data_IF_849002805135
#
_entry.id   IF_849002805135
#
_cell.length_a   1.000
_cell.length_b   1.000
_cell.length_c   1.000
_cell.angle_alpha   90.00
_cell.angle_beta   90.00
_cell.angle_gamma   90.00
#
_symmetry.space_group_name_H-M   'P 1'
#
loop_
_entity.id
_entity.type
_entity.pdbx_description
1 polymer ?
#
# COMPACT_ATOMS: atom_id res chain seq x y z
N UNK A 1 -12.93 -3.29 -18.27
CA UNK A 1 -12.81 -2.22 -18.63
C UNK A 1 -13.34 -1.80 -19.94
N UNK A 2 -14.82 -1.61 -20.39
CA UNK A 2 -15.18 -0.87 -21.83
C UNK A 2 -14.85 0.85 -21.97
N UNK A 3 -14.71 1.17 -23.39
CA UNK A 3 -14.85 3.04 -23.63
C UNK A 3 -16.34 2.84 -23.83
N UNK A 4 -16.54 3.77 -22.73
CA UNK A 4 -17.80 4.56 -23.40
C UNK A 4 -18.23 5.73 -23.15
N UNK A 5 -17.45 6.11 -24.75
CA UNK A 5 -16.91 7.87 -25.02
C UNK A 5 -18.59 8.20 -24.98
N UNK A 6 -19.18 7.58 -26.29
CA UNK A 6 -20.62 7.89 -27.01
C UNK A 6 -21.69 7.57 -25.87
N UNK A 7 -21.38 6.78 -24.84
CA UNK A 7 -22.71 6.69 -24.17
C UNK A 7 -22.55 8.05 -22.82
N UNK A 8 -21.52 8.27 -22.99
CA UNK A 8 -21.17 9.32 -21.84
C UNK A 8 -22.19 11.09 -22.00
N UNK A 9 -21.13 10.99 -23.69
CA UNK A 9 -22.03 12.13 -24.19
C UNK A 9 -23.05 12.18 -24.78
N UNK A 10 -24.22 10.76 -25.59
CA UNK A 10 -25.61 11.22 -24.95
C UNK A 10 -26.29 10.91 -23.40
N UNK A 11 -25.85 10.85 -22.37
CA UNK A 11 -25.89 11.04 -21.70
C UNK A 11 -25.88 13.08 -21.16
N UNK A 12 -24.51 13.48 -21.35
CA UNK A 12 -24.69 14.96 -21.28
C UNK A 12 -25.41 15.43 -22.20
N UNK A 13 -25.70 14.98 -23.71
CA UNK A 13 -26.58 15.54 -24.22
C UNK A 13 -28.68 15.49 -23.56
N UNK A 14 -28.55 14.70 -22.88
CA UNK A 14 -29.60 14.67 -22.21
C UNK A 14 -29.27 15.53 -20.60
N UNK A 15 -28.57 16.72 -20.32
CA UNK A 15 -28.72 17.34 -19.04
C UNK A 15 -27.92 16.62 -18.08
N UNK A 16 -27.54 15.32 -18.28
CA UNK A 16 -27.15 14.62 -17.26
C UNK A 16 -25.33 14.82 -17.02
N UNK A 17 -24.81 15.39 -16.01
CA UNK A 17 -23.62 15.36 -15.74
C UNK A 17 -23.26 14.03 -15.11
N UNK A 18 -21.89 13.68 -16.24
CA UNK A 18 -21.35 12.73 -15.55
C UNK A 18 -20.09 12.88 -14.73
N UNK A 19 -19.96 11.86 -13.83
CA UNK A 19 -18.20 12.48 -13.34
C UNK A 19 -17.67 11.20 -13.36
N UNK A 20 -16.38 11.01 -13.79
CA UNK A 20 -15.81 9.78 -13.91
C UNK A 20 -14.54 10.01 -12.42
N UNK A 21 -15.20 8.68 -12.04
CA UNK A 21 -14.04 8.70 -10.49
C UNK A 21 -12.67 7.81 -11.12
N UNK A 22 -11.26 8.18 -10.67
CA UNK A 22 -10.32 7.52 -10.52
C UNK A 22 -9.29 7.71 -9.81
N UNK A 23 -8.93 6.50 -9.32
CA UNK A 23 -8.03 6.15 -8.04
C UNK A 23 -6.59 6.32 -8.36
N UNK A 24 -6.49 4.96 -9.27
CA UNK A 24 -4.92 4.46 -9.85
C UNK A 24 -4.39 5.15 -11.21
N UNK A 25 -3.33 5.40 -11.42
CA UNK A 25 -2.97 5.74 -12.78
C UNK A 25 -3.32 4.80 -13.74
N UNK A 26 -3.66 4.88 -15.12
CA UNK A 26 -4.18 3.60 -15.87
C UNK A 26 -3.03 3.30 -16.77
N UNK A 27 -1.67 3.34 -16.27
CA UNK A 27 -0.59 2.78 -16.89
C UNK A 27 0.55 2.23 -15.99
N UNK A 28 0.19 1.19 -15.81
CA UNK A 28 1.36 0.98 -14.67
C UNK A 28 2.80 0.31 -15.68
N UNK A 29 3.88 0.37 -14.39
CA UNK A 29 5.08 0.18 -15.53
C UNK A 29 5.31 -1.70 -15.67
N UNK A 30 6.13 -2.02 -16.54
CA UNK A 30 6.30 -3.34 -17.03
C UNK A 30 6.50 -4.57 -16.23
N UNK A 31 7.36 -4.22 -14.88
CA UNK A 31 6.67 -5.02 -14.24
C UNK A 31 5.77 -5.12 -13.26
N UNK A 32 5.09 -4.36 -13.17
CA UNK A 32 3.33 -4.80 -12.65
C UNK A 32 2.70 -5.95 -13.21
N UNK A 33 1.81 -6.77 -12.37
CA UNK A 33 1.75 -8.25 -13.02
C UNK A 33 0.23 -7.97 -14.15
N UNK A 34 -0.40 -6.39 -14.12
CA UNK A 34 -1.07 -6.26 -15.06
C UNK A 34 -1.41 -5.52 -16.43
N UNK A 35 0.17 -5.15 -16.50
CA UNK A 35 0.20 -4.29 -17.48
C UNK A 35 0.56 -5.12 -19.05
N UNK A 36 0.79 -6.40 -18.97
CA UNK A 36 0.65 -6.96 -20.17
C UNK A 36 -1.14 -6.95 -20.27
N UNK A 37 -2.09 -6.90 -19.90
CA UNK A 37 -3.53 -7.35 -19.96
C UNK A 37 -3.89 -5.56 -20.08
N UNK A 38 -3.10 -5.01 -19.53
CA UNK A 38 -3.56 -3.38 -19.85
C UNK A 38 -3.18 -3.00 -20.98
N UNK A 39 -2.02 -3.11 -21.94
CA UNK A 39 -1.40 -3.43 -22.57
C UNK A 39 -2.25 -3.71 -24.40
N UNK A 40 -2.50 -5.07 -24.30
CA UNK A 40 -3.19 -5.82 -24.81
C UNK A 40 -4.87 -5.56 -25.19
N UNK A 41 -5.12 -5.16 -23.94
CA UNK A 41 -6.73 -4.90 -24.06
C UNK A 41 -6.75 -3.18 -24.50
N UNK A 42 -5.94 -3.00 -24.83
CA UNK A 42 -5.97 -1.14 -24.59
C UNK A 42 -6.64 -0.35 -23.43
N UNK A 43 -6.67 -0.33 -22.45
CA UNK A 43 -7.27 -0.39 -21.38
C UNK A 43 -6.94 1.23 -20.90
N UNK A 44 -5.26 1.41 -20.94
CA UNK A 44 -5.09 3.15 -20.90
C UNK A 44 -5.70 3.96 -21.96
N UNK A 45 -5.71 3.03 -23.04
CA UNK A 45 -6.61 4.81 -23.90
C UNK A 45 -7.68 4.37 -23.56
N UNK A 46 -8.71 3.45 -23.50
CA UNK A 46 -9.61 3.70 -23.14
C UNK A 46 -10.30 4.41 -21.96
N UNK A 47 -9.70 4.51 -20.76
CA UNK A 47 -9.54 4.98 -19.86
C UNK A 47 -9.57 6.96 -19.61
N UNK A 48 -8.51 7.21 -20.40
CA UNK A 48 -8.46 8.16 -21.22
C UNK A 48 -9.35 8.88 -22.38
N UNK A 49 -9.99 7.91 -23.06
CA UNK A 49 -11.20 8.35 -23.35
C UNK A 49 -12.47 8.81 -23.18
N UNK A 50 -12.74 8.13 -21.92
CA UNK A 50 -13.88 7.78 -20.79
C UNK A 50 -13.39 9.60 -20.05
N UNK A 51 -12.07 9.23 -19.50
CA UNK A 51 -11.60 11.12 -19.03
C UNK A 51 -11.56 12.29 -19.44
N UNK A 52 -12.07 12.20 -20.72
CA UNK A 52 -12.09 13.54 -21.76
C UNK A 52 -13.54 13.48 -22.17
N UNK A 53 -14.23 12.61 -22.18
CA UNK A 53 -15.56 12.88 -22.37
C UNK A 53 -16.26 13.17 -21.08
N UNK A 54 -15.63 13.06 -19.93
CA UNK A 54 -16.80 13.15 -18.48
C UNK A 54 -16.97 14.79 -18.43
N UNK A 55 -18.41 14.90 -17.85
CA UNK A 55 -18.03 16.51 -17.24
C UNK A 55 -17.42 16.39 -16.13
N UNK A 56 -17.12 16.23 -15.28
CA UNK A 56 -15.94 16.31 -14.36
C UNK A 56 -15.74 15.25 -14.35
N UNK A 57 -13.72 15.13 -13.30
CA UNK A 57 -13.32 13.95 -12.78
C UNK A 57 -12.61 13.60 -11.69
N UNK A 58 -13.04 13.09 -10.75
CA UNK A 58 -13.06 12.70 -9.61
C UNK A 58 -11.27 11.98 -9.43
N UNK A 59 -10.51 12.53 -8.29
CA UNK A 59 -9.62 11.77 -8.23
C UNK A 59 -8.71 11.90 -6.59
N UNK A 60 -7.80 11.28 -6.18
CA UNK A 60 -7.78 11.16 -4.67
C UNK A 60 -6.29 11.73 -4.42
N UNK A 61 -5.58 12.69 -5.58
CA UNK A 61 -4.18 13.80 -4.95
C UNK A 61 -4.42 14.56 -5.89
N UNK A 62 -3.44 15.44 -5.45
CA UNK A 62 -3.24 16.88 -6.36
C UNK A 62 -2.54 16.54 -7.34
N UNK A 63 -1.67 15.38 -7.05
CA UNK A 63 -0.61 15.48 -7.95
C UNK A 63 -0.87 14.41 -9.11
N UNK A 64 -1.97 13.93 -8.80
CA UNK A 64 -2.65 13.03 -9.79
C UNK A 64 -3.80 13.82 -10.64
N UNK A 65 -4.64 14.67 -9.75
CA UNK A 65 -4.95 15.39 -10.52
C UNK A 65 -4.65 16.61 -11.35
N UNK A 66 -3.18 16.75 -11.60
CA UNK A 66 -2.58 17.59 -12.44
C UNK A 66 -2.42 16.79 -13.74
N UNK A 67 -2.12 15.30 -12.92
CA UNK A 67 -1.76 14.61 -14.96
C UNK A 67 -3.07 14.38 -15.24
N UNK A 68 -4.41 14.42 -14.78
CA UNK A 68 -5.43 14.20 -15.41
C UNK A 68 -5.81 15.34 -15.75
N UNK A 69 -5.59 16.68 -15.56
CA UNK A 69 -6.01 18.44 -16.26
C UNK A 69 -5.54 18.15 -17.42
N UNK A 70 -4.50 17.60 -17.98
CA UNK A 70 -4.15 17.25 -19.52
C UNK A 70 -5.42 16.79 -20.45
N UNK A 71 -5.97 15.94 -19.93
CA UNK A 71 -7.27 15.50 -20.72
C UNK A 71 -8.68 16.29 -20.40
N UNK A 72 -8.52 16.48 -19.15
CA UNK A 72 -10.21 16.94 -18.58
C UNK A 72 -9.90 18.39 -17.43
N UNK A 73 -10.27 19.45 -17.92
CA UNK A 73 -10.18 20.66 -17.11
C UNK A 73 -10.85 20.66 -15.40
N UNK A 74 -11.71 19.88 -15.57
CA UNK A 74 -12.38 20.01 -14.77
C UNK A 74 -12.43 18.91 -13.71
N UNK A 75 -11.36 18.56 -12.83
CA UNK A 75 -10.81 17.55 -11.91
C UNK A 75 -10.96 18.23 -10.46
N UNK A 76 -11.66 17.69 -9.90
CA UNK A 76 -11.91 17.47 -8.13
C UNK A 76 -11.31 16.49 -7.14
N UNK A 77 -10.62 16.74 -6.45
CA UNK A 77 -9.89 16.36 -5.19
C UNK A 77 -10.97 15.36 -4.56
N UNK A 78 -10.99 14.58 -4.43
CA UNK A 78 -11.36 13.75 -2.88
C UNK A 78 -10.49 12.56 -2.48
N UNK A 79 -9.84 13.08 -1.15
CA UNK A 79 -8.70 11.80 -1.11
C UNK A 79 -9.38 10.75 -0.60
N UNK A 80 -8.74 9.81 -0.38
CA UNK A 80 -9.08 8.50 -0.07
C UNK A 80 -9.34 8.50 1.64
N UNK A 81 -9.88 8.39 2.68
CA UNK A 81 -10.13 8.47 3.53
C UNK A 81 -10.81 7.49 4.75
N UNK A 82 -10.71 7.36 5.94
CA UNK A 82 -11.28 6.56 6.75
C UNK A 82 -11.88 6.44 7.92
N UNK A 83 -13.01 5.68 7.81
CA UNK A 83 -14.01 5.54 9.08
C UNK A 83 -13.30 5.39 10.39
N UNK A 84 -12.97 6.32 10.66
CA UNK A 84 -12.26 5.86 12.79
C UNK A 84 -13.51 5.41 13.47
N UNK A 85 -14.76 5.30 13.54
CA UNK A 85 -15.37 4.08 13.74
C UNK A 85 -15.13 2.46 13.42
N UNK A 86 -15.39 2.24 12.35
CA UNK A 86 -15.08 0.62 12.05
C UNK A 86 -14.10 0.25 12.64
N UNK A 87 -14.27 -1.03 13.38
CA UNK A 87 -13.59 -1.89 13.94
C UNK A 87 -12.33 -2.39 13.80
N UNK A 88 -12.03 -1.99 12.66
CA UNK A 88 -10.87 -2.44 12.33
C UNK A 88 -9.83 -1.50 12.36
N UNK A 89 -10.47 -0.39 12.42
CA UNK A 89 -9.28 0.97 13.11
C UNK A 89 -9.35 1.23 14.54
N UNK A 90 -9.75 0.34 15.47
CA UNK A 90 -9.59 0.38 17.12
C UNK A 90 -9.08 -0.69 17.65
N UNK A 91 -8.53 -1.29 17.32
CA UNK A 91 -7.83 -2.84 17.50
C UNK A 91 -6.29 -1.89 18.13
N UNK A 92 -6.02 -2.21 19.79
CA UNK A 92 -4.95 -1.56 20.14
C UNK A 92 -3.37 -2.38 19.50
N UNK A 93 -2.55 -1.52 19.82
CA UNK A 93 -0.91 -2.37 19.45
C UNK A 93 -1.09 -3.50 20.55
N UNK A 94 -1.00 -4.10 20.13
CA UNK A 94 -0.77 -5.76 20.87
C UNK A 94 0.59 -5.13 21.92
N UNK A 95 0.59 -5.59 23.04
CA UNK A 95 2.19 -5.76 23.86
C UNK A 95 3.25 -6.41 23.27
N UNK A 96 5.11 -5.97 23.31
CA UNK A 96 5.86 -6.62 23.12
C UNK A 96 6.86 -6.26 23.58
N UNK A 97 7.67 -7.62 24.21
CA UNK A 97 9.05 -6.98 24.42
C UNK A 97 9.92 -6.68 23.15
N UNK A 98 9.78 -7.13 21.66
CA UNK A 98 10.59 -6.72 20.78
C UNK A 98 9.66 -5.68 20.26
N UNK A 99 10.37 -4.95 19.30
CA UNK A 99 10.02 -3.37 18.50
C UNK A 99 9.55 -4.33 17.16
N UNK A 100 8.61 -4.09 16.87
CA UNK A 100 8.19 -4.93 15.44
C UNK A 100 8.13 -3.92 14.66
N UNK A 101 8.18 -4.54 13.30
CA UNK A 101 8.44 -3.57 11.86
C UNK A 101 7.76 -4.10 11.20
N UNK A 102 7.04 -3.58 10.38
CA UNK A 102 5.72 -4.36 9.91
C UNK A 102 5.71 -3.67 8.13
N UNK A 103 4.96 -4.60 7.26
CA UNK A 103 4.90 -4.11 6.04
C UNK A 103 3.35 -4.90 5.76
N UNK A 104 2.90 -4.19 5.23
CA UNK A 104 1.47 -4.79 5.14
C UNK A 104 0.91 -4.07 3.42
N UNK A 105 0.65 -5.26 3.00
CA UNK A 105 0.13 -5.07 1.33
C UNK A 105 0.27 -6.30 0.84
N UNK A 106 0.18 -6.12 -0.70
CA UNK A 106 -0.37 -7.32 -1.61
C UNK A 106 0.35 -7.62 -2.51
N UNK A 107 0.28 -8.80 -3.53
CA UNK A 107 1.01 -9.55 -4.13
C UNK A 107 1.81 -8.67 -5.41
N UNK A 108 1.66 -7.34 -5.66
CA UNK A 108 2.21 -6.56 -6.50
C UNK A 108 3.05 -5.58 -6.28
N UNK A 109 4.06 -5.83 -4.66
CA UNK A 109 4.94 -4.56 -4.53
C UNK A 109 6.19 -5.11 -4.67
N UNK A 110 6.38 -6.25 -5.18
CA UNK A 110 7.96 -6.55 -4.88
C UNK A 110 9.12 -5.73 -5.34
N UNK A 111 8.28 -4.99 -6.54
CA UNK A 111 9.40 -3.92 -6.58
C UNK A 111 9.62 -3.13 -6.11
N UNK A 112 8.85 -2.69 -5.40
CA UNK A 112 8.68 -1.58 -3.81
C UNK A 112 9.59 -1.90 -3.02
N UNK A 113 9.36 -3.50 -2.63
CA UNK A 113 10.06 -3.83 -1.51
C UNK A 113 11.56 -4.04 -1.73
N UNK A 114 12.00 -4.30 -3.11
CA UNK A 114 13.27 -4.21 -3.58
C UNK A 114 14.50 -3.03 -3.00
N UNK A 115 13.48 -2.16 -2.45
CA UNK A 115 14.30 -0.69 -2.05
C UNK A 115 15.24 -1.14 -0.40
N UNK A 116 14.25 -2.08 0.45
CA UNK A 116 14.45 -2.44 1.55
C UNK A 116 15.07 -3.44 1.76
N UNK A 117 15.44 -4.41 0.23
CA UNK A 117 16.73 -5.71 0.31
C UNK A 117 17.75 -5.39 1.03
N UNK A 118 18.35 -6.24 1.87
CA UNK A 118 19.89 -6.22 2.74
C UNK A 118 19.65 -5.23 3.91
N UNK A 119 18.24 -4.43 4.02
CA UNK A 119 17.97 -4.26 5.21
C UNK A 119 18.10 -4.69 6.29
N UNK A 120 17.80 -6.48 6.56
CA UNK A 120 17.65 -7.00 7.65
C UNK A 120 18.93 -7.91 7.97
N UNK A 121 19.91 -7.72 7.24
CA UNK A 121 21.41 -8.36 7.23
C UNK A 121 22.49 -7.16 7.92
N UNK A 122 21.94 -6.06 7.75
CA UNK A 122 22.55 -4.87 8.36
C UNK A 122 21.63 -4.56 9.90
N UNK A 123 20.86 -4.85 10.10
CA UNK A 123 20.33 -5.20 12.00
C UNK A 123 20.27 -6.21 12.48
N UNK A 124 21.21 -7.16 11.61
CA UNK A 124 21.15 -8.31 12.54
C UNK A 124 22.25 -8.10 13.95
N UNK A 125 22.66 -7.39 14.03
CA UNK A 125 23.39 -6.78 15.65
C UNK A 125 22.00 -6.99 16.38
N UNK A 126 20.70 -6.12 16.09
CA UNK A 126 19.66 -5.88 16.84
C UNK A 126 18.39 -6.97 16.75
N UNK A 127 18.71 -8.18 16.47
CA UNK A 127 17.84 -9.02 15.91
C UNK A 127 17.03 -9.59 17.37
N UNK A 128 17.95 -9.54 18.10
CA UNK A 128 17.30 -10.22 19.71
C UNK A 128 16.03 -8.42 20.06
N UNK A 129 16.28 -7.65 19.82
CA UNK A 129 15.55 -6.40 20.28
C UNK A 129 14.32 -6.47 18.92
N UNK A 130 14.78 -7.25 17.98
CA UNK A 130 13.75 -7.00 16.54
C UNK A 130 12.78 -7.90 15.91
N UNK A 131 11.46 -7.74 15.72
CA UNK A 131 10.47 -8.85 14.75
C UNK A 131 9.90 -8.09 13.98
N UNK A 132 9.85 -8.83 12.66
CA UNK A 132 9.44 -8.59 11.30
C UNK A 132 8.18 -9.03 10.79
N UNK A 133 7.31 -8.29 10.48
CA UNK A 133 6.11 -8.83 10.22
C UNK A 133 5.94 -8.31 8.93
N UNK A 134 5.30 -9.40 7.80
CA UNK A 134 4.96 -9.30 6.53
C UNK A 134 3.54 -9.74 6.64
N UNK A 135 2.17 -8.57 6.35
CA UNK A 135 1.33 -8.42 6.62
C UNK A 135 0.26 -8.13 5.06
N UNK A 136 -0.73 -9.51 4.93
CA UNK A 136 -1.14 -9.32 3.17
C UNK A 136 -0.90 -10.77 2.81
N UNK A 137 -0.27 -11.60 3.51
CA UNK A 137 0.70 -12.97 2.76
C UNK A 137 -0.86 -13.43 2.33
N UNK A 138 -0.31 -14.17 1.37
CA UNK A 138 -1.47 -15.32 0.53
C UNK A 138 -0.64 -16.26 -0.65
N UNK A 139 -1.04 -17.16 -0.42
CA UNK A 139 0.22 -18.05 -1.21
C UNK A 139 -1.45 -19.22 -2.04
N UNK A 140 -2.45 -18.58 -1.94
CA UNK A 140 -3.48 -19.34 -2.50
C UNK A 140 -3.42 -18.96 -4.20
N UNK A 141 -3.76 -19.93 -4.99
CA UNK A 141 -3.93 -19.38 -6.61
C UNK A 141 -4.39 -20.40 -7.42
N UNK A 142 -4.61 -20.22 -8.79
CA UNK A 142 -4.46 -21.30 -9.90
C UNK A 142 -2.95 -20.71 -10.57
N UNK A 143 -2.48 -21.45 -11.60
CA UNK A 143 -1.83 -21.43 -12.43
C UNK A 143 -2.52 -21.82 -13.90
N UNK A 144 -2.76 -21.28 -14.73
CA UNK A 144 -3.27 -22.09 -16.31
C UNK A 144 -1.57 -22.20 -16.89
N UNK A 145 -1.60 -23.52 -17.19
CA UNK A 145 -0.54 -24.32 -17.93
C UNK A 145 -1.14 -24.66 -19.36
N UNK A 146 -0.87 -23.96 -20.21
CA UNK A 146 -0.85 -24.26 -22.06
C UNK A 146 -0.10 -24.90 -23.00
N UNK A 147 -0.48 -26.30 -22.86
CA UNK A 147 0.14 -26.81 -23.76
C UNK A 147 0.88 -26.66 -25.19
N UNK A 148 1.81 -26.02 -25.37
CA UNK A 148 2.54 -25.50 -26.49
C UNK A 148 1.86 -26.06 -27.90
N UNK A 149 1.83 -28.12 -27.55
CA UNK A 149 1.80 -28.20 -28.98
C UNK A 149 0.14 -28.57 -29.56
N UNK A 150 -0.62 -28.74 -28.36
CA UNK A 150 -2.18 -28.57 -28.69
C UNK A 150 -3.47 -27.92 -28.50
N UNK A 151 -2.00 -26.51 -27.65
CA UNK A 151 -3.39 -25.43 -26.91
C UNK A 151 -3.96 -25.44 -26.18
N UNK A 152 -4.44 -26.56 -25.33
CA UNK A 152 -4.80 -27.63 -24.27
C UNK A 152 -4.47 -26.57 -23.13
N UNK A 153 -5.63 -26.12 -22.16
CA UNK A 153 -5.11 -25.31 -21.24
C UNK A 153 -5.92 -25.76 -19.78
N UNK A 154 -4.66 -26.12 -19.18
CA UNK A 154 -5.05 -27.11 -18.05
C UNK A 154 -4.83 -26.27 -16.39
N UNK A 155 -5.77 -26.10 -15.54
CA UNK A 155 -5.69 -25.34 -14.25
C UNK A 155 -5.07 -26.48 -13.10
N UNK A 156 -3.65 -25.91 -11.96
CA UNK A 156 -3.46 -26.36 -11.31
C UNK A 156 -3.57 -24.83 -10.35
N UNK A 157 -3.42 -25.63 -8.67
CA UNK A 157 -2.96 -24.71 -7.55
C UNK A 157 -1.72 -24.32 -7.80
N UNK A 158 -1.16 -22.91 -7.27
CA UNK A 158 0.12 -22.48 -7.61
C UNK A 158 0.97 -22.85 -6.23
N UNK A 159 2.23 -23.38 -6.35
CA UNK A 159 2.95 -23.87 -5.26
C UNK A 159 3.48 -22.59 -4.90
N UNK A 160 3.71 -22.66 -3.33
CA UNK A 160 4.36 -21.75 -2.57
C UNK A 160 5.28 -21.12 -3.08
N UNK A 161 6.78 -21.98 -3.81
CA UNK A 161 7.41 -21.62 -4.16
C UNK A 161 7.34 -20.90 -5.69
N UNK A 162 6.24 -20.91 -6.52
CA UNK A 162 5.87 -19.96 -7.09
C UNK A 162 5.00 -18.70 -7.13
N UNK A 163 5.03 -18.64 -5.91
CA UNK A 163 4.25 -17.22 -5.61
C UNK A 163 5.50 -16.11 -5.24
N UNK A 164 4.87 -14.94 -5.19
CA UNK A 164 6.03 -13.54 -4.90
C UNK A 164 6.18 -13.45 -3.42
N UNK A 165 5.96 -14.18 -2.44
CA UNK A 165 5.79 -14.11 -1.06
C UNK A 165 7.34 -14.99 -0.65
N UNK A 166 7.59 -16.51 -1.68
CA UNK A 166 8.63 -16.11 -1.21
C UNK A 166 9.87 -15.05 -1.54
N UNK A 167 9.73 -14.45 -2.40
CA UNK A 167 10.43 -13.09 -2.89
C UNK A 167 10.84 -12.49 -1.72
N UNK A 168 9.13 -12.45 -1.19
CA UNK A 168 9.19 -11.17 0.51
C UNK A 168 9.86 -11.84 0.92
N UNK A 169 9.81 -12.74 1.43
CA UNK A 169 9.90 -13.56 2.47
C UNK A 169 12.00 -13.58 2.63
N UNK A 170 12.53 -13.90 1.16
CA UNK A 170 13.47 -13.40 1.19
C UNK A 170 14.23 -12.08 1.47
N UNK A 171 13.48 -11.02 0.99
CA UNK A 171 13.66 -9.52 1.70
C UNK A 171 13.76 -9.50 3.07
N UNK A 172 13.50 -10.04 4.24
CA UNK A 172 13.13 -10.05 5.50
C UNK A 172 13.27 -11.25 6.36
N UNK A 173 13.87 -12.37 5.37
CA UNK A 173 14.45 -13.31 6.49
C UNK A 173 15.68 -14.15 5.42
N UNK A 174 15.91 -14.68 6.40
CA UNK A 174 16.90 -15.97 5.61
C UNK A 174 16.26 -17.65 6.10
N UNK A 175 15.61 -17.09 6.99
CA UNK A 175 14.88 -18.48 6.91
C UNK A 175 13.45 -18.90 6.60
N UNK A 176 13.79 -19.48 5.16
CA UNK A 176 12.62 -19.64 3.97
C UNK A 176 11.79 -20.87 4.80
N UNK A 177 10.97 -20.66 5.28
CA UNK A 177 10.03 -21.63 6.15
C UNK A 177 8.61 -21.89 4.82
N UNK A 178 8.25 -21.03 3.86
CA UNK A 178 7.48 -21.48 2.97
C UNK A 178 7.65 -22.41 2.08
N UNK A 179 8.93 -23.13 2.24
CA UNK A 179 9.37 -24.46 1.03
C UNK A 179 9.67 -25.39 2.11
N UNK A 180 8.78 -25.23 3.60
CA UNK A 180 9.42 -26.56 4.74
C UNK A 180 8.07 -27.48 4.65
N UNK A 181 8.38 -28.82 5.40
CA UNK A 181 7.41 -29.31 5.66
C UNK A 181 6.11 -28.76 6.36
N UNK A 182 7.18 -28.20 7.75
CA UNK A 182 6.11 -27.64 8.17
C UNK A 182 5.40 -26.22 8.07
N UNK A 183 5.85 -25.72 7.16
CA UNK A 183 5.07 -24.67 6.42
C UNK A 183 3.63 -25.47 5.60
N UNK A 184 4.01 -26.40 5.16
CA UNK A 184 3.06 -26.81 4.11
C UNK A 184 1.30 -27.39 5.22
N UNK A 185 1.89 -28.08 6.64
CA UNK A 185 1.21 -28.83 6.87
C UNK A 185 0.22 -27.37 8.06
N UNK A 186 0.82 -25.99 8.14
CA UNK A 186 0.37 -25.09 8.53
C UNK A 186 -0.55 -24.49 7.36
N UNK A 187 -0.81 -24.26 6.15
CA UNK A 187 -1.32 -24.09 5.02
C UNK A 187 -2.83 -24.84 5.12
N UNK A 188 -2.31 -26.65 5.40
CA UNK A 188 -3.63 -27.50 5.30
C UNK A 188 -4.55 -27.16 6.62
N UNK A 189 -3.92 -26.21 7.14
CA UNK A 189 -4.79 -26.19 8.69
C UNK A 189 -4.76 -24.62 8.55
N UNK A 190 -5.15 -23.71 7.74
CA UNK A 190 -4.95 -22.24 7.61
C UNK A 190 -6.22 -21.67 8.29
N UNK A 191 -7.21 -22.57 8.36
CA UNK A 191 -8.64 -21.37 8.53
C UNK A 191 -8.81 -21.56 9.98
N UNK A 192 -7.84 -22.26 10.89
CA UNK A 192 -7.76 -22.09 12.16
C UNK A 192 -6.68 -20.70 12.46
N UNK A 193 -5.53 -20.28 11.74
CA UNK A 193 -4.57 -19.40 12.21
C UNK A 193 -4.54 -18.24 11.35
N UNK A 194 -4.51 -17.27 12.09
CA UNK A 194 -4.36 -15.62 11.22
C UNK A 194 -2.79 -15.58 10.89
N UNK A 195 -1.65 -16.33 11.53
CA UNK A 195 -0.43 -15.77 11.24
C UNK A 195 0.43 -17.23 11.60
N UNK A 196 1.52 -17.28 10.88
CA UNK A 196 2.50 -18.15 10.80
C UNK A 196 3.69 -17.69 11.60
N UNK A 197 4.51 -17.98 12.38
CA UNK A 197 5.78 -17.56 13.47
C UNK A 197 5.37 -17.55 15.00
N UNK A 198 5.90 -17.21 15.60
CA UNK A 198 6.04 -17.12 17.01
C UNK A 198 6.88 -15.65 17.55
N UNK A 199 6.75 -15.10 18.91
CA UNK A 199 7.80 -14.45 19.60
C UNK A 199 9.13 -14.62 19.26
N UNK A 200 9.62 -16.03 19.35
CA UNK A 200 10.92 -16.05 19.38
C UNK A 200 11.18 -16.40 17.85
N UNK A 201 10.75 -16.38 17.24
CA UNK A 201 10.86 -16.18 15.85
C UNK A 201 10.97 -14.50 15.15
N UNK A 202 12.14 -13.81 14.34
CA UNK A 202 12.38 -12.51 13.91
C UNK A 202 11.65 -12.39 12.71
N UNK A 203 10.78 -13.49 11.83
CA UNK A 203 9.87 -12.96 10.73
C UNK A 203 8.45 -13.77 10.51
N UNK A 204 7.34 -13.16 11.15
CA UNK A 204 6.19 -13.44 11.47
C UNK A 204 5.57 -13.33 9.99
N UNK A 205 4.84 -13.89 9.70
CA UNK A 205 3.92 -13.92 8.14
C UNK A 205 2.62 -13.88 8.92
N UNK A 206 1.63 -12.48 8.00
CA UNK A 206 0.15 -12.74 8.51
C UNK A 206 -0.53 -12.63 7.25
N UNK A 207 -1.54 -13.61 7.24
CA UNK A 207 -2.13 -13.98 6.43
C UNK A 207 -3.17 -12.49 6.26
N UNK A 208 -3.23 -12.57 4.59
CA UNK A 208 -4.31 -11.86 3.83
C UNK A 208 -6.09 -11.59 4.66
N UNK A 209 -6.60 -10.39 5.27
CA UNK A 209 -7.80 -10.30 5.34
C UNK A 209 -8.77 -9.52 4.71
N UNK A 210 -9.79 -9.82 4.53
CA UNK A 210 -10.61 -9.35 3.59
C UNK A 210 -10.51 -7.53 4.07
N UNK A 211 -11.26 -6.91 3.32
CA UNK A 211 -11.11 -5.38 3.10
C UNK A 211 -11.35 -4.95 4.23
N UNK A 212 -12.62 -5.14 4.81
CA UNK A 212 -13.05 -4.70 5.98
C UNK A 212 -12.83 -5.32 7.77
N UNK A 213 -11.13 -5.76 7.00
CA UNK A 213 -10.74 -5.89 8.44
C UNK A 213 -8.92 -6.29 8.24
N UNK A 214 -8.78 -5.81 7.25
CA UNK A 214 -7.01 -5.88 6.89
C UNK A 214 -6.32 -5.15 7.50
N UNK A 215 -7.01 -3.93 8.12
CA UNK A 215 -6.51 -2.70 8.46
C UNK A 215 -5.89 -2.96 10.00
N UNK A 216 -7.21 -4.04 10.87
CA UNK A 216 -6.37 -4.76 12.01
C UNK A 216 -5.03 -5.20 11.97
N UNK A 217 -4.21 -5.56 11.16
CA UNK A 217 -3.14 -6.11 11.18
C UNK A 217 -2.01 -4.76 11.51
N UNK A 218 -2.43 -3.71 11.31
CA UNK A 218 -1.32 -2.56 11.97
C UNK A 218 -1.07 -2.84 13.49
N UNK A 219 -1.94 -3.29 14.12
CA UNK A 219 -2.43 -3.33 15.75
C UNK A 219 -0.50 -4.08 15.73
N UNK A 220 -0.48 -5.33 14.82
CA UNK A 220 0.77 -6.29 14.98
C UNK A 220 2.35 -5.68 15.03
N UNK A 221 2.44 -4.25 14.71
CA UNK A 221 3.91 -4.00 14.93
C UNK A 221 3.96 -2.48 15.33
N UNK A 222 4.86 -1.71 15.16
CA UNK A 222 5.29 -0.47 16.55
C UNK A 222 5.86 0.66 14.91
N UNK A 223 6.29 -0.07 13.84
CA UNK A 223 6.84 0.63 12.92
C UNK A 223 6.66 0.21 11.99
N UNK A 224 5.70 0.75 10.65
CA UNK A 224 5.96 0.92 9.36
C UNK A 224 6.20 0.95 8.20
N UNK A 225 6.48 0.16 7.52
CA UNK A 225 7.37 0.17 6.37
C UNK A 225 6.55 0.76 5.31
N UNK A 226 6.71 1.86 4.60
CA UNK A 226 6.11 2.53 3.53
C UNK A 226 7.02 2.22 1.95
N UNK A 227 7.32 1.56 1.42
CA UNK A 227 8.48 1.67 0.34
C UNK A 227 7.87 1.87 -0.81
N UNK A 228 8.35 2.64 -1.59
CA UNK A 228 7.30 2.66 -3.36
C UNK A 228 8.41 3.31 -3.96
N UNK A 229 8.82 2.88 -5.23
CA UNK A 229 9.68 2.67 -6.39
C UNK A 229 9.16 4.76 -6.82
N UNK A 230 10.29 5.31 -7.39
CA UNK A 230 10.46 6.48 -7.78
C UNK A 230 9.67 6.16 -8.96
N UNK A 231 8.68 6.11 -9.63
CA UNK A 231 7.80 5.92 -10.98
C UNK A 231 6.38 7.02 -11.18
N UNK A 232 5.87 7.21 -12.38
CA UNK A 232 5.12 7.92 -12.62
C UNK A 232 3.88 6.84 -11.98
N UNK A 233 3.61 5.83 -11.99
CA UNK A 233 2.79 5.40 -11.30
C UNK A 233 2.21 5.67 -10.15
N UNK A 234 3.30 5.10 -9.45
CA UNK A 234 3.49 5.47 -7.96
C UNK A 234 3.18 6.59 -7.36
N UNK A 235 4.11 7.77 -8.20
CA UNK A 235 3.81 9.21 -8.02
C UNK A 235 1.94 9.28 -7.65
N UNK A 236 1.53 8.54 -8.78
CA UNK A 236 -0.12 8.83 -8.95
C UNK A 236 -1.08 8.57 -7.92
N UNK A 237 -0.44 7.44 -7.37
CA UNK A 237 -1.07 6.93 -6.17
C UNK A 237 -1.80 7.39 -5.02
N UNK A 238 -2.59 7.57 -4.34
CA UNK A 238 -2.84 8.12 -2.69
C UNK A 238 -1.83 7.49 -2.06
N UNK A 239 -2.23 8.32 -0.88
CA UNK A 239 -1.54 8.21 0.22
C UNK A 239 -1.99 7.42 1.58
N UNK A 240 -2.66 6.21 1.00
CA UNK A 240 -3.14 5.66 2.15
C UNK A 240 -2.61 4.45 3.25
N UNK A 241 -1.40 4.28 2.87
CA UNK A 241 -0.47 3.83 3.43
C UNK A 241 0.08 4.60 4.56
N UNK A 242 -0.13 6.03 4.30
CA UNK A 242 0.35 6.83 5.68
C UNK A 242 -1.11 7.33 6.50
N UNK A 243 -1.85 7.42 5.50
CA UNK A 243 -3.51 7.77 6.65
C UNK A 243 -3.31 6.74 7.00
N UNK A 244 -3.12 5.16 6.52
CA UNK A 244 -3.67 3.75 7.67
C UNK A 244 -2.31 3.98 8.80
N UNK A 245 -1.24 4.21 8.71
CA UNK A 245 -0.07 4.19 9.85
C UNK A 245 -0.70 5.17 10.55
N UNK A 246 -1.10 6.47 10.27
CA UNK A 246 -1.32 7.39 11.10
C UNK A 246 -2.20 6.90 12.04
N UNK A 247 -3.50 6.87 11.30
CA UNK A 247 -5.18 6.23 12.23
C UNK A 247 -4.17 5.50 12.98
N UNK A 248 -3.70 4.58 13.29
CA UNK A 248 -3.01 3.39 13.96
C UNK A 248 -1.63 4.05 14.76
N UNK A 249 -1.19 5.61 14.89
CA UNK A 249 -0.34 5.69 15.32
C UNK A 249 0.23 5.32 15.57
N UNK A 250 1.14 4.69 14.34
CA UNK A 250 2.56 3.72 13.83
C UNK A 250 3.90 5.25 13.49
N UNK A 251 5.00 4.67 14.28
CA UNK A 251 6.19 5.26 13.43
C UNK A 251 6.20 5.04 11.97
N UNK A 252 6.46 5.78 11.04
CA UNK A 252 6.49 5.90 10.02
C UNK A 252 7.33 5.99 8.79
N UNK A 253 8.12 4.79 8.29
CA UNK A 253 9.42 5.03 7.30
C UNK A 253 8.95 4.56 6.03
N UNK A 254 9.17 5.77 5.68
CA UNK A 254 8.53 5.88 3.72
C UNK A 254 9.33 6.49 2.74
N UNK A 255 9.50 6.12 1.59
CA UNK A 255 9.84 6.62 0.23
C UNK A 255 9.22 7.92 0.30
N UNK A 256 10.87 8.54 0.05
CA UNK A 256 10.31 10.72 -0.24
C UNK A 256 9.72 10.69 -1.65
N UNK A 257 8.66 9.90 -1.80
CA UNK A 257 7.82 10.16 -3.34
C UNK A 257 7.03 10.17 -3.35
N UNK A 258 6.38 11.10 -4.20
CA UNK A 258 4.60 11.25 -5.03
C UNK A 258 3.97 11.68 -4.10
N UNK A 259 2.98 10.54 -3.49
CA UNK A 259 1.45 11.16 -2.32
C UNK A 259 2.27 10.97 -1.26
N UNK A 260 3.71 10.37 -0.64
CA UNK A 260 3.99 10.23 0.64
C UNK A 260 4.09 11.65 1.17
N UNK A 261 5.25 12.60 0.01
CA UNK A 261 5.27 13.64 0.18
C UNK A 261 4.10 14.79 0.64
N UNK A 262 2.95 14.46 0.19
CA UNK A 262 1.91 15.75 0.58
C UNK A 262 1.66 15.64 2.14
N UNK A 263 1.93 14.95 3.15
CA UNK A 263 1.61 14.75 4.39
C UNK A 263 2.99 14.44 5.06
N UNK A 264 4.10 13.95 4.59
CA UNK A 264 4.82 13.78 5.68
C UNK A 264 6.38 14.70 5.82
N UNK A 265 7.06 14.94 6.65
CA UNK A 265 7.89 15.64 7.12
C UNK A 265 8.75 14.81 7.68
N UNK A 266 9.88 14.89 7.01
CA UNK A 266 11.24 14.25 7.80
C UNK A 266 11.94 14.40 8.30
N UNK A 267 11.82 13.64 10.01
CA UNK A 267 12.14 13.79 11.73
C UNK A 267 13.63 13.79 11.76
N UNK A 268 14.34 13.41 10.89
CA UNK A 268 15.61 13.62 11.52
C UNK A 268 16.78 14.89 10.17
N UNK A 269 17.67 15.72 11.37
CA UNK A 269 18.44 16.60 10.41
C UNK A 269 19.32 16.42 11.24
N UNK A 270 20.86 16.43 10.58
CA UNK A 270 22.15 15.80 11.12
C UNK A 270 21.99 14.03 12.15
N UNK A 271 20.95 13.66 11.73
CA UNK A 271 21.19 12.64 12.92
C UNK A 271 20.13 12.91 14.81
N UNK A 272 19.73 13.86 14.51
CA UNK A 272 19.14 14.41 15.46
C UNK A 272 17.55 14.64 15.44
N UNK A 273 16.67 14.29 16.30
CA UNK A 273 15.14 14.51 15.84
C UNK A 273 14.54 15.94 15.83
N UNK A 274 13.72 16.07 14.91
CA UNK A 274 13.04 17.26 14.82
C UNK A 274 11.63 17.28 15.26
N UNK A 275 10.46 18.50 14.71
CA UNK A 275 9.36 18.51 14.41
C UNK A 275 8.86 18.02 13.90
N UNK A 276 9.58 16.82 12.33
CA UNK A 276 8.69 15.59 11.86
C UNK A 276 8.06 14.95 12.07
N UNK A 277 6.93 13.91 11.07
CA UNK A 277 6.32 13.48 11.53
C UNK A 277 6.08 11.88 10.92
N UNK A 278 7.61 11.49 10.13
CA UNK A 278 7.91 10.38 9.67
C UNK A 278 9.42 10.29 9.43
N UNK A 279 9.87 9.00 9.14
CA UNK A 279 11.43 9.15 8.88
C UNK A 279 11.36 8.71 6.93
N UNK A 280 12.08 9.93 6.57
CA UNK A 280 11.81 9.78 4.51
C UNK A 280 13.03 9.12 4.60
N UNK A 281 12.82 8.36 3.22
CA UNK A 281 14.24 7.35 2.74
C UNK A 281 13.98 7.66 1.04
N UNK A 282 14.95 8.67 0.49
CA UNK A 282 15.15 8.83 -0.89
C UNK A 282 15.13 7.75 -1.54
N UNK A 283 14.91 7.52 -2.92
CA UNK A 283 14.98 6.55 -3.62
C UNK A 283 16.22 5.93 -4.33
N UNK A 284 16.82 7.46 -4.23
CA UNK A 284 18.45 6.90 -4.78
C UNK A 284 19.49 6.65 -3.85
N UNK A 285 19.22 6.08 -2.71
CA UNK A 285 19.53 5.82 -1.32
C UNK A 285 19.52 4.02 -1.43
N UNK A 286 20.64 3.70 -1.20
CA UNK A 286 20.16 2.38 -0.89
C UNK A 286 19.64 1.66 0.26
N UNK A 287 18.96 0.65 0.32
CA UNK A 287 19.05 -0.23 1.80
C UNK A 287 19.26 0.62 2.62
N UNK A 288 21.03 0.93 2.91
CA UNK A 288 21.66 1.23 4.32
C UNK A 288 20.80 2.46 5.06
N UNK A 289 19.76 3.25 4.71
CA UNK A 289 19.11 4.40 4.80
C UNK A 289 17.88 4.24 5.70
N UNK A 290 17.36 2.67 4.81
CA UNK A 290 16.30 1.90 5.96
C UNK A 290 16.58 1.67 7.04
N UNK A 291 17.62 1.09 7.13
CA UNK A 291 18.32 0.08 8.27
C UNK A 291 19.09 1.29 8.97
N UNK A 292 19.62 1.79 8.84
CA UNK A 292 20.10 3.66 9.66
C UNK A 292 18.50 4.11 10.54
N UNK A 293 17.57 4.15 9.60
CA UNK A 293 16.45 5.16 10.40
C UNK A 293 15.44 4.05 11.09
N UNK A 294 16.05 2.98 10.74
CA UNK A 294 15.03 1.54 11.78
C UNK A 294 15.98 1.45 13.07
N UNK A 295 17.31 1.28 12.83
CA UNK A 295 18.43 1.13 14.18
C UNK A 295 18.00 2.51 15.00
N UNK A 296 17.74 3.94 14.26
CA UNK A 296 17.78 5.36 15.51
C UNK A 296 16.50 5.20 16.20
N UNK A 297 15.37 4.22 15.94
CA UNK A 297 14.09 4.23 16.15
C UNK A 297 14.25 3.25 17.48
N UNK A 298 15.34 2.07 17.12
CA UNK A 298 15.22 0.69 18.40
C UNK A 298 16.08 1.26 19.06
N UNK A 299 17.22 2.48 18.67
CA UNK A 299 18.18 3.40 19.93
C UNK A 299 17.10 4.09 20.67
N UNK A 300 16.08 5.10 20.35
CA UNK A 300 15.08 6.33 20.60
C UNK A 300 13.66 4.91 20.43
N UNK A 301 13.43 4.38 21.85
CA UNK A 301 11.88 3.49 21.70
C UNK A 301 10.80 4.48 21.47
N UNK A 302 10.97 5.80 22.62
CA UNK A 302 10.01 6.46 22.75
C UNK A 302 9.74 7.73 21.68
N UNK A 303 10.59 7.74 20.92
CA UNK A 303 10.36 8.41 19.14
C UNK A 303 9.32 7.91 18.56
N UNK A 304 9.05 6.44 18.69
CA UNK A 304 8.16 5.43 17.53
C UNK A 304 6.62 6.09 18.32
N UNK A 305 6.54 6.20 19.52
CA UNK A 305 5.17 6.37 19.82
C UNK A 305 4.79 8.14 19.34
N UNK A 306 6.05 8.93 19.91
CA UNK A 306 6.40 10.43 19.47
C UNK A 306 5.82 10.85 18.01
N UNK A 307 6.48 9.45 17.34
CA UNK A 307 6.21 10.22 15.73
C UNK A 307 4.80 9.13 15.20
N UNK A 308 4.55 8.45 15.43
CA UNK A 308 3.15 8.26 15.64
C UNK A 308 1.92 8.95 15.76
N UNK A 309 1.88 9.54 17.01
CA UNK A 309 1.27 10.73 16.95
C UNK A 309 1.09 11.86 16.52
N UNK A 310 2.60 12.27 16.52
CA UNK A 310 2.19 13.06 15.35
C UNK A 310 2.04 13.15 13.97
N UNK A 311 2.14 11.95 13.32
CA UNK A 311 1.73 11.53 12.48
C UNK A 311 -0.11 11.79 12.42
N UNK A 312 -0.84 10.84 13.75
CA UNK A 312 -2.02 10.98 13.67
C UNK A 312 -2.72 12.15 13.48
N UNK A 313 -1.80 13.05 14.63
CA UNK A 313 -2.23 14.60 14.46
C UNK A 313 -2.22 14.95 13.11
N UNK A 314 -1.52 14.67 12.08
CA UNK A 314 -1.32 14.86 10.52
C UNK A 314 -2.67 14.58 10.12
N UNK A 315 -3.10 13.63 10.51
CA UNK A 315 -3.79 12.87 9.53
C UNK A 315 -5.59 13.02 9.94
N UNK A 316 -5.64 12.57 11.35
CA UNK A 316 -7.21 12.53 11.84
C UNK A 316 -8.20 13.29 11.08
N UNK A 317 -8.05 14.59 10.85
CA UNK A 317 -9.23 15.77 10.11
C UNK A 317 -9.72 15.41 8.88
N UNK A 318 -8.25 15.38 8.22
CA UNK A 318 -8.18 15.65 7.08
C UNK A 318 -8.59 14.32 6.00
N UNK A 319 -8.54 12.84 6.46
CA UNK A 319 -8.88 12.17 6.38
C UNK A 319 -9.84 11.01 7.00
N UNK A 320 -10.61 12.28 7.65
CA UNK A 320 -12.09 11.42 8.54
C UNK A 320 -12.78 11.43 7.22
N UNK A 321 -13.63 9.89 7.17
CA UNK A 321 -14.21 10.01 6.38
C UNK A 321 -15.61 10.56 6.39
N UNK A 322 -16.16 11.02 7.53
CA UNK A 322 -17.36 11.87 7.64
C UNK A 322 -17.32 13.46 6.48
N UNK A 323 -16.07 13.95 7.39
CA UNK A 323 -15.31 15.02 6.43
C UNK A 323 -15.32 15.21 4.90
N UNK A 324 -14.79 13.94 4.59
CA UNK A 324 -14.62 13.84 2.94
C UNK A 324 -15.75 13.50 2.47
N UNK A 325 -16.86 12.82 2.85
CA UNK A 325 -18.05 12.79 2.22
C UNK A 325 -18.91 13.88 2.32
N UNK A 326 -18.81 14.34 3.36
CA UNK A 326 -19.46 16.10 3.73
C UNK A 326 -19.19 16.97 2.52
N UNK A 327 -17.80 17.51 2.04
CA UNK A 327 -17.42 17.81 1.30
C UNK A 327 -17.73 17.30 -0.14
N UNK A 328 -17.62 16.17 -0.85
CA UNK A 328 -18.14 15.70 -1.81
C UNK A 328 -19.46 15.56 -1.97
N UNK A 329 -20.37 15.95 -0.93
CA UNK A 329 -21.66 15.80 -0.88
C UNK A 329 -21.70 17.26 -1.05
N UNK A 330 -21.33 18.22 -0.62
CA UNK A 330 -21.15 19.61 -1.40
C UNK A 330 -21.51 19.91 -2.35
N UNK A 331 -20.26 19.20 -3.04
CA UNK A 331 -19.98 19.28 -4.49
C UNK A 331 -20.63 18.84 -5.11
N UNK A 332 -21.50 18.05 -5.14
CA UNK A 332 -22.29 17.16 -5.93
C UNK A 332 -23.61 17.97 -5.45
N UNK A 333 -24.18 18.69 -4.60
CA UNK A 333 -25.42 19.58 -4.48
C UNK A 333 -24.93 20.62 -5.25
N UNK A 334 -23.69 21.39 -5.57
CA UNK A 334 -23.60 22.61 -6.32
C UNK A 334 -23.49 22.01 -7.98
N UNK A 335 -23.40 21.32 -8.24
CA UNK A 335 -23.87 20.90 -9.40
C UNK A 335 -25.64 20.63 -10.17
N UNK A 336 -26.50 20.39 -8.91
CA UNK A 336 -27.56 20.03 -9.49
C UNK A 336 -27.90 22.14 -8.99
N UNK A 337 -28.17 22.86 -10.13
CA UNK A 337 -29.38 24.28 -9.83
C UNK A 337 -30.03 23.62 -10.52
#
# INVERSE_FOLDING_TARGET
>A
YDSCPELIEKLKGMGIIVIADIDDYWLPTKEHPIHQLIMQNKLHEKIVKNLKAASYVMTTTEIFANEIRKFNKNVVVFPNAIDPNESQFKEPTLPSDKIRVGWLGGSSHLHDLKLIDGTISKLSPLQDKLQYYVCGFDTRGTVTEINKQTGEKTQRPIKPEETVWLKYEKIFTNDYKIITPKYKEFLEKFEDKEYFGSENENYVRVWTKPVNSYAKNYSKFDISLAPIQDHVFNRMKSQLKVIEAGFYKKALIASNVGPYTIDLKHALNQGQFTDGNALLVDNARNHSDWAKNIKKLVENPNMIVDLGERLYETVKDKYDLNQVTKTRSEFYKSLIK
#
